data_IF_508951629635
#
_entry.id   IF_508951629635
#
_cell.length_a   1.000
_cell.length_b   1.000
_cell.length_c   1.000
_cell.angle_alpha   90.00
_cell.angle_beta   90.00
_cell.angle_gamma   90.00
#
_symmetry.space_group_name_H-M   'P 1'
#
loop_
_entity.id
_entity.type
_entity.pdbx_description
1 polymer ?
#
# COMPACT_ATOMS: atom_id res chain seq x y z
N UNK A 1 32.59 -9.13 -26.31
CA UNK A 1 32.91 -7.68 -25.61
C UNK A 1 31.08 -7.06 -25.87
N UNK A 2 30.70 -7.01 -27.24
CA UNK A 2 29.43 -6.68 -27.40
C UNK A 2 28.56 -7.17 -26.27
N UNK A 3 27.99 -8.37 -26.17
CA UNK A 3 26.75 -8.85 -25.68
C UNK A 3 27.52 -8.93 -23.88
N UNK A 4 28.34 -8.68 -23.86
CA UNK A 4 28.64 -8.32 -22.28
C UNK A 4 28.32 -7.02 -21.62
N UNK A 5 28.55 -6.20 -22.77
CA UNK A 5 28.06 -4.71 -22.17
C UNK A 5 26.44 -4.53 -22.80
N UNK A 6 25.88 -5.07 -23.52
CA UNK A 6 24.21 -5.45 -23.14
C UNK A 6 23.83 -6.50 -22.52
N UNK A 7 23.74 -6.84 -22.01
CA UNK A 7 23.57 -7.13 -20.55
C UNK A 7 24.19 -6.61 -19.35
N UNK A 8 25.21 -6.26 -19.58
CA UNK A 8 25.23 -5.02 -18.29
C UNK A 8 24.23 -3.59 -18.19
N UNK A 9 23.75 -3.63 -19.98
CA UNK A 9 23.27 -2.34 -19.41
C UNK A 9 21.28 -2.59 -19.20
N UNK A 10 21.52 -3.35 -20.28
CA UNK A 10 19.98 -4.25 -20.14
C UNK A 10 19.77 -4.77 -18.09
N UNK A 11 21.01 -5.38 -17.23
CA UNK A 11 21.16 -5.32 -15.56
C UNK A 11 20.80 -4.03 -15.24
N UNK A 12 21.66 -2.87 -15.39
CA UNK A 12 21.17 -2.12 -15.19
C UNK A 12 19.81 -1.49 -14.96
N UNK A 13 19.10 -1.39 -16.36
CA UNK A 13 17.88 -0.66 -16.27
C UNK A 13 17.07 -1.54 -15.60
N UNK A 14 16.93 -2.88 -15.30
CA UNK A 14 16.05 -3.66 -14.65
C UNK A 14 16.61 -3.78 -13.09
N UNK A 15 17.84 -3.13 -12.62
CA UNK A 15 18.08 -2.74 -11.06
C UNK A 15 17.34 -1.21 -11.24
N UNK A 16 17.35 -0.36 -11.82
CA UNK A 16 16.80 1.12 -11.86
C UNK A 16 15.64 0.69 -11.28
N UNK A 17 14.96 -0.13 -12.67
CA UNK A 17 13.38 0.18 -12.51
C UNK A 17 12.80 -0.97 -10.90
N UNK A 18 13.53 -1.75 -10.59
CA UNK A 18 13.25 -2.38 -9.81
C UNK A 18 13.11 -1.83 -8.14
N UNK A 19 14.10 -1.34 -8.13
CA UNK A 19 14.52 0.05 -7.20
C UNK A 19 13.22 0.96 -7.34
N UNK A 20 13.53 2.14 -8.28
CA UNK A 20 12.04 2.82 -8.51
C UNK A 20 10.52 2.04 -7.82
N UNK A 21 10.29 1.05 -8.07
CA UNK A 21 8.90 0.12 -8.10
C UNK A 21 9.10 -0.04 -6.21
N UNK A 22 9.89 -0.37 -6.17
CA UNK A 22 10.33 -0.40 -4.35
C UNK A 22 10.22 1.19 -3.34
N UNK A 23 10.92 2.31 -3.99
CA UNK A 23 10.80 3.11 -3.68
C UNK A 23 8.93 3.94 -3.48
N UNK A 24 8.59 3.41 -4.58
CA UNK A 24 7.32 3.76 -4.89
C UNK A 24 6.12 2.50 -3.83
N UNK A 25 6.31 1.81 -3.90
CA UNK A 25 5.67 0.89 -2.88
C UNK A 25 6.11 1.49 -1.29
N UNK A 26 7.12 1.93 -0.95
CA UNK A 26 7.34 2.60 0.08
C UNK A 26 6.90 3.84 0.14
N UNK A 27 6.45 4.70 -0.70
CA UNK A 27 5.53 6.11 -0.41
C UNK A 27 4.48 5.69 -0.54
N UNK A 28 3.44 4.67 -1.05
CA UNK A 28 2.07 4.35 -0.70
C UNK A 28 1.90 3.76 0.46
N UNK A 29 2.63 2.66 1.24
CA UNK A 29 2.72 2.29 2.43
C UNK A 29 2.97 3.97 3.08
N UNK A 30 3.92 4.64 3.04
CA UNK A 30 3.61 5.82 4.04
C UNK A 30 2.62 6.77 4.23
N UNK A 31 1.91 7.03 2.54
CA UNK A 31 0.80 7.78 2.68
C UNK A 31 0.21 6.99 3.42
N UNK A 32 -0.70 5.98 3.84
CA UNK A 32 -1.81 5.27 4.20
C UNK A 32 -0.58 4.51 5.75
N UNK A 33 -0.15 5.23 6.08
CA UNK A 33 0.68 5.48 7.58
C UNK A 33 1.11 3.57 7.92
N UNK A 34 1.14 2.78 7.02
CA UNK A 34 1.28 0.76 7.29
C UNK A 34 2.75 1.13 7.74
N UNK A 35 3.23 0.27 8.32
CA UNK A 35 4.52 -0.12 8.97
C UNK A 35 5.88 -0.35 7.74
N UNK A 36 6.39 -0.04 7.47
CA UNK A 36 7.63 0.15 6.71
C UNK A 36 8.40 -0.85 7.16
N UNK A 37 9.56 -1.25 5.97
CA UNK A 37 10.49 -2.10 6.39
C UNK A 37 11.66 -1.93 7.01
N UNK A 38 11.88 -2.10 8.28
CA UNK A 38 12.66 -1.67 9.02
C UNK A 38 13.99 -2.43 8.84
N UNK A 39 14.84 -1.67 8.23
CA UNK A 39 16.61 -1.94 8.74
C UNK A 39 16.89 -3.02 9.56
N UNK A 40 17.34 -4.17 9.72
CA UNK A 40 17.57 -5.12 10.53
C UNK A 40 19.39 -5.07 10.63
N UNK A 41 19.31 -5.94 11.59
CA UNK A 41 21.15 -6.41 11.87
C UNK A 41 21.77 -6.96 10.65
N UNK A 42 21.39 -7.50 10.12
CA UNK A 42 21.58 -8.97 8.94
C UNK A 42 20.38 -8.67 8.40
N UNK A 43 20.70 -9.42 7.28
CA UNK A 43 19.48 -10.17 5.75
C UNK A 43 19.27 -8.85 4.96
N UNK A 44 19.65 -7.53 5.05
CA UNK A 44 18.78 -6.62 4.55
C UNK A 44 19.31 -6.54 3.26
N UNK A 45 18.02 -6.50 2.15
CA UNK A 45 18.02 -6.44 1.03
C UNK A 45 18.87 -5.32 0.18
N UNK A 46 19.84 -5.51 -0.76
CA UNK A 46 20.45 -4.15 -0.86
C UNK A 46 19.49 -3.08 -1.65
N UNK A 47 18.37 -3.83 -2.23
CA UNK A 47 17.51 -2.84 -3.46
C UNK A 47 16.75 -2.10 -2.38
N UNK A 48 16.23 -2.54 -1.45
CA UNK A 48 15.91 -1.67 -0.19
C UNK A 48 16.52 -0.48 0.29
N UNK A 49 17.74 -0.70 0.62
CA UNK A 49 18.43 0.15 1.73
C UNK A 49 19.91 0.63 0.39
N UNK A 50 19.93 0.16 -0.33
CA UNK A 50 21.22 1.06 -0.85
C UNK A 50 20.66 2.53 -1.33
N UNK A 51 21.91 3.25 -1.12
CA UNK A 51 21.44 4.86 -1.12
C UNK A 51 20.98 5.09 -2.87
N UNK A 52 21.19 4.60 -3.95
CA UNK A 52 21.54 4.55 -4.95
C UNK A 52 21.53 3.60 -6.05
N UNK A 53 21.10 3.95 -7.56
CA UNK A 53 21.06 2.26 -8.08
C UNK A 53 22.40 2.18 -8.23
N UNK A 54 23.62 2.85 -8.35
CA UNK A 54 24.99 2.36 -8.62
C UNK A 54 26.01 1.44 -7.16
N UNK A 55 25.14 1.79 -6.02
CA UNK A 55 25.59 1.31 -4.66
C UNK A 55 24.71 -0.42 -4.69
N UNK A 56 23.49 -0.17 -5.34
CA UNK A 56 22.54 -1.66 -5.39
C UNK A 56 23.02 -2.45 -6.28
N UNK A 57 23.61 -1.80 -7.51
CA UNK A 57 24.44 -2.60 -8.27
C UNK A 57 25.66 -3.56 -8.24
N UNK A 58 26.20 -2.40 -7.56
CA UNK A 58 27.78 -2.57 -6.47
C UNK A 58 27.41 -3.95 -5.54
N UNK A 59 26.21 -4.25 -4.80
CA UNK A 59 25.50 -4.86 -4.09
C UNK A 59 25.46 -6.15 -4.65
N UNK A 60 24.75 -5.95 -5.77
CA UNK A 60 24.81 -7.33 -6.29
C UNK A 60 25.86 -8.02 -7.28
N UNK A 61 26.45 -7.13 -7.50
CA UNK A 61 27.57 -7.83 -8.55
C UNK A 61 28.93 -8.05 -7.36
N UNK A 62 28.68 -7.70 -5.37
CA UNK A 62 29.91 -8.45 -5.11
C UNK A 62 30.67 -7.58 -4.93
N UNK A 63 30.84 -5.93 -5.75
CA UNK A 63 31.61 -4.94 -5.80
C UNK A 63 31.95 -4.15 -4.47
N UNK A 64 30.88 -4.24 -4.36
CA UNK A 64 30.19 -3.26 -3.01
C UNK A 64 30.00 -3.90 -1.36
N UNK A 65 29.02 -2.89 -0.60
CA UNK A 65 28.97 -3.53 0.88
C UNK A 65 28.30 -5.08 1.01
N UNK A 66 28.88 -5.77 1.75
CA UNK A 66 28.46 -7.56 2.26
C UNK A 66 27.12 -7.16 2.90
N UNK A 67 25.93 -7.35 2.50
CA UNK A 67 24.38 -7.22 2.81
C UNK A 67 23.95 -8.32 3.54
N UNK A 68 24.71 -9.29 3.54
CA UNK A 68 24.21 -10.69 4.27
C UNK A 68 23.03 -10.75 3.60
N UNK A 69 22.91 -11.04 2.33
CA UNK A 69 21.66 -11.23 1.19
C UNK A 69 22.41 -11.59 0.32
N UNK A 70 22.16 -12.80 -0.64
CA UNK A 70 23.03 -12.82 -2.50
C UNK A 70 22.09 -11.96 -3.02
N UNK A 71 22.58 -12.09 -4.21
CA UNK A 71 22.25 -11.66 -5.37
C UNK A 71 20.48 -11.94 -5.75
N UNK A 72 20.86 -12.81 -5.95
CA UNK A 72 19.45 -14.12 -6.48
C UNK A 72 18.48 -13.71 -5.64
N UNK A 73 18.75 -13.96 -4.30
CA UNK A 73 17.57 -13.78 -3.17
C UNK A 73 17.39 -12.47 -3.08
N UNK A 74 18.08 -11.67 -2.91
CA UNK A 74 17.73 -10.10 -2.91
C UNK A 74 17.19 -9.60 -4.26
N UNK A 75 16.99 -10.24 -5.96
CA UNK A 75 16.07 -9.96 -6.54
C UNK A 75 14.24 -10.63 -6.26
N UNK A 76 14.53 -12.21 -5.58
CA UNK A 76 13.37 -13.07 -5.11
C UNK A 76 12.98 -12.45 -4.40
N UNK A 77 13.05 -11.50 -3.39
CA UNK A 77 12.87 -11.18 -1.95
C UNK A 77 11.81 -9.73 -2.64
N UNK A 78 12.71 -9.05 -3.78
CA UNK A 78 12.40 -7.72 -3.77
C UNK A 78 10.95 -8.19 -4.69
N UNK A 79 11.40 -8.93 -5.80
CA UNK A 79 10.05 -9.29 -6.78
C UNK A 79 8.63 -9.88 -5.85
N UNK A 80 8.87 -10.40 -4.80
CA UNK A 80 7.96 -11.24 -4.10
C UNK A 80 7.28 -10.12 -2.60
N UNK A 81 8.10 -8.84 -2.48
CA UNK A 81 7.25 -7.62 -1.96
C UNK A 81 6.72 -7.45 -2.62
N UNK A 82 6.56 -7.03 -4.42
CA UNK A 82 5.87 -6.40 -5.08
C UNK A 82 4.59 -6.83 -5.28
N UNK A 83 5.02 -8.20 -5.57
CA UNK A 83 3.74 -8.98 -5.45
C UNK A 83 2.78 -9.10 -4.76
N UNK A 84 3.23 -9.41 -3.46
CA UNK A 84 2.40 -9.04 -2.52
C UNK A 84 1.45 -7.96 -2.33
N UNK A 85 2.47 -6.94 -2.60
CA UNK A 85 2.11 -5.32 -2.61
C UNK A 85 0.71 -5.47 -3.29
N UNK A 86 0.50 -5.45 -4.48
CA UNK A 86 -0.06 -5.68 -5.52
C UNK A 86 -1.42 -6.02 -5.05
N UNK A 87 -1.43 -7.02 -4.28
CA UNK A 87 -2.74 -7.77 -4.30
C UNK A 87 -2.74 -7.31 -2.77
N UNK A 88 -2.13 -6.89 -1.94
CA UNK A 88 -2.53 -6.27 -0.81
C UNK A 88 -3.27 -4.90 -0.87
N UNK A 89 -2.76 -3.92 -2.07
CA UNK A 89 -3.57 -2.82 -2.15
C UNK A 89 -4.88 -3.32 -2.95
N UNK A 90 -5.41 -3.92 -3.51
CA UNK A 90 -6.45 -4.41 -4.55
C UNK A 90 -6.91 -4.50 -3.72
N UNK A 91 -6.79 -5.39 -2.45
CA UNK A 91 -7.82 -6.24 -1.45
C UNK A 91 -8.12 -5.12 -0.04
N UNK A 92 -7.06 -3.91 0.00
CA UNK A 92 -7.37 -3.12 0.67
C UNK A 92 -8.06 -2.16 0.15
N UNK A 93 -8.22 -1.90 -1.24
CA UNK A 93 -9.19 -0.25 -1.99
C UNK A 93 -10.25 -0.81 -2.10
N UNK A 94 -10.68 -2.20 -2.30
CA UNK A 94 -12.23 -2.93 -1.99
C UNK A 94 -12.67 -2.80 -0.91
N UNK A 95 -11.97 -3.02 0.46
CA UNK A 95 -12.56 -3.13 1.35
C UNK A 95 -12.75 -1.38 1.98
N UNK A 96 -11.75 -0.42 1.70
CA UNK A 96 -11.91 0.40 1.93
C UNK A 96 -13.31 1.44 1.44
N UNK A 97 -13.10 0.67 0.25
CA UNK A 97 -14.73 1.47 -0.83
C UNK A 97 -15.83 0.93 -0.19
N UNK A 98 -15.82 -0.51 0.12
CA UNK A 98 -16.81 -0.50 0.95
C UNK A 98 -17.65 -0.12 2.59
N UNK A 99 -16.29 0.45 3.35
CA UNK A 99 -16.24 0.63 4.49
C UNK A 99 -17.06 2.05 4.34
N UNK A 100 -16.56 3.16 3.53
CA UNK A 100 -17.32 4.33 2.35
C UNK A 100 -18.18 3.95 2.52
N UNK A 101 -18.72 3.53 1.54
CA UNK A 101 -20.38 3.27 1.14
C UNK A 101 -21.34 2.65 1.96
N UNK A 102 -20.91 1.86 3.08
CA UNK A 102 -21.26 1.46 4.08
C UNK A 102 -21.79 2.75 5.22
N UNK A 103 -20.57 3.46 5.60
CA UNK A 103 -20.97 4.57 5.89
C UNK A 103 -21.97 5.91 5.09
N UNK A 104 -22.06 5.74 3.92
CA UNK A 104 -23.04 6.54 2.94
C UNK A 104 -24.41 5.98 3.19
N UNK A 105 -24.89 4.54 3.85
CA UNK A 105 -25.58 3.58 3.57
C UNK A 105 -26.91 4.93 4.71
N UNK A 106 -27.63 5.10 3.61
CA UNK A 106 -29.19 6.16 4.00
C UNK A 106 -30.28 5.66 5.23
N UNK A 107 -30.36 3.76 5.26
CA UNK A 107 -30.68 3.67 6.28
C UNK A 107 -30.52 3.92 7.48
N UNK A 108 -28.78 3.68 7.54
CA UNK A 108 -27.87 4.49 8.68
C UNK A 108 -28.33 6.03 9.33
N UNK A 109 -28.59 6.55 8.09
CA UNK A 109 -28.39 7.82 8.65
C UNK A 109 -30.30 7.99 8.93
N UNK A 110 -30.79 8.14 8.24
CA UNK A 110 -32.13 7.90 8.21
C UNK A 110 -32.60 7.48 10.03
N UNK A 111 -31.76 6.83 11.10
CA UNK A 111 -32.10 6.58 12.25
C UNK A 111 -31.96 7.69 12.80
N UNK A 112 -30.71 8.95 12.17
CA UNK A 112 -29.68 9.46 13.01
C UNK A 112 -30.65 10.87 13.05
N UNK A 113 -31.98 11.07 12.68
CA UNK A 113 -32.30 12.06 12.12
C UNK A 113 -33.10 12.42 13.38
N UNK A 114 -33.29 11.65 14.33
CA UNK A 114 -33.96 11.82 15.50
C UNK A 114 -35.49 11.50 15.28
N UNK A 115 -36.19 11.37 16.34
CA UNK A 115 -37.59 10.74 16.33
C UNK A 115 -38.67 11.97 16.00
N UNK A 116 -39.18 12.53 15.16
CA UNK A 116 -40.43 12.85 15.11
C UNK A 116 -41.66 12.21 14.65
N UNK A 117 -42.55 12.89 14.83
CA UNK A 117 -43.91 11.85 15.09
C UNK A 117 -44.25 12.96 13.43
N UNK A 118 -43.90 13.66 12.89
CA UNK A 118 -44.33 14.64 11.32
C UNK A 118 -43.64 13.40 10.01
N UNK A 119 -43.57 12.07 9.67
CA UNK A 119 -43.12 11.65 8.21
C UNK A 119 -42.21 12.59 7.62
N UNK A 120 -42.71 13.55 6.98
CA UNK A 120 -42.51 14.74 5.93
C UNK A 120 -41.06 15.59 6.95
N UNK A 121 -41.27 15.99 8.05
CA UNK A 121 -39.80 16.40 8.95
C UNK A 121 -39.02 15.41 8.98
N UNK A 122 -39.10 14.29 9.35
CA UNK A 122 -37.88 13.25 9.22
C UNK A 122 -37.66 13.00 8.16
N UNK A 123 -37.36 13.40 7.03
CA UNK A 123 -37.39 12.60 5.73
C UNK A 123 -36.45 13.85 5.39
N UNK A 124 -36.87 15.19 5.62
CA UNK A 124 -35.97 16.41 5.28
C UNK A 124 -35.08 16.79 6.00
N UNK A 125 -35.12 16.25 7.73
CA UNK A 125 -34.08 16.35 8.65
C UNK A 125 -33.00 15.20 8.01
N UNK A 126 -33.08 13.66 7.72
CA UNK A 126 -32.73 12.90 6.99
C UNK A 126 -31.65 13.26 6.23
N UNK A 127 -32.57 13.95 5.06
CA UNK A 127 -31.63 14.14 3.62
C UNK A 127 -30.35 15.48 4.41
N UNK A 128 -30.91 16.21 5.39
CA UNK A 128 -29.83 17.17 5.77
C UNK A 128 -29.10 16.72 6.31
N UNK A 129 -28.92 15.77 6.88
CA UNK A 129 -28.11 15.00 7.50
C UNK A 129 -27.35 14.19 6.31
N UNK A 130 -27.72 13.98 5.71
CA UNK A 130 -27.28 13.08 4.27
C UNK A 130 -26.02 13.89 3.66
N UNK A 131 -26.44 14.63 3.34
CA UNK A 131 -25.99 16.32 2.69
C UNK A 131 -24.30 16.52 3.64
N UNK A 132 -24.23 16.37 4.79
CA UNK A 132 -23.50 17.10 5.94
C UNK A 132 -22.49 15.68 5.77
N UNK A 133 -23.34 14.72 5.75
CA UNK A 133 -22.30 13.18 5.67
C UNK A 133 -21.25 13.32 4.67
N UNK A 134 -22.35 13.43 3.49
CA UNK A 134 -21.42 13.60 1.99
C UNK A 134 -20.61 14.32 1.93
N UNK A 135 -20.92 15.98 2.27
CA UNK A 135 -19.50 16.76 2.02
C UNK A 135 -18.52 16.44 3.11
N UNK A 136 -18.93 16.42 4.33
CA UNK A 136 -17.82 15.59 5.52
C UNK A 136 -17.05 14.68 5.04
N UNK A 137 -17.77 13.58 4.16
CA UNK A 137 -16.98 12.25 3.64
C UNK A 137 -15.88 12.33 2.45
N UNK A 138 -16.33 13.48 1.26
CA UNK A 138 -15.69 13.85 0.33
C UNK A 138 -14.66 14.72 0.58
N UNK A 139 -14.80 15.61 1.53
CA UNK A 139 -13.03 16.46 2.32
C UNK A 139 -12.83 15.44 2.78
N UNK A 140 -12.98 14.59 3.78
CA UNK A 140 -12.20 13.57 4.18
C UNK A 140 -11.30 12.61 3.08
N UNK A 141 -12.03 12.24 2.37
CA UNK A 141 -11.31 12.03 1.24
C UNK A 141 -10.03 12.69 -0.01
N UNK A 142 -10.67 14.12 0.16
CA UNK A 142 -9.39 14.68 -0.10
C UNK A 142 -7.96 15.10 0.67
N UNK A 143 -8.64 14.86 1.93
CA UNK A 143 -6.97 15.76 2.80
C UNK A 143 -6.99 15.13 4.17
N UNK A 144 -7.41 14.02 4.15
CA UNK A 144 -6.96 13.27 5.30
C UNK A 144 -6.80 11.81 5.35
N UNK A 145 -5.44 10.69 5.67
CA UNK A 145 -5.50 9.44 5.48
C UNK A 145 -5.86 9.06 7.24
N UNK A 146 -6.11 9.60 8.00
CA UNK A 146 -7.01 9.45 9.46
C UNK A 146 -8.39 9.06 8.76
N UNK A 147 -9.38 9.50 8.16
CA UNK A 147 -10.15 9.02 7.51
C UNK A 147 -10.88 7.81 7.35
N UNK A 148 -11.73 7.70 7.83
CA UNK A 148 -12.37 6.14 7.89
C UNK A 148 -11.61 5.50 6.54
N UNK A 149 -11.80 5.85 5.33
CA UNK A 149 -11.09 5.11 3.98
C UNK A 149 -9.71 4.80 4.81
N UNK A 150 -9.13 6.12 4.79
CA UNK A 150 -7.53 5.57 5.26
C UNK A 150 -6.80 4.53 6.32
N UNK A 151 -7.78 4.34 7.02
CA UNK A 151 -7.72 3.93 8.70
C UNK A 151 -8.37 2.27 7.96
N UNK A 152 -9.31 2.12 7.02
CA UNK A 152 -10.11 0.89 6.58
C UNK A 152 -9.20 0.41 5.60
N UNK A 153 -8.33 1.13 4.57
CA UNK A 153 -7.67 0.66 3.62
C UNK A 153 -6.07 0.13 4.16
N UNK A 154 -5.46 0.44 5.41
CA UNK A 154 -4.29 0.27 6.19
C UNK A 154 -4.46 -1.30 6.87
N UNK A 155 -5.70 -1.17 7.18
CA UNK A 155 -5.62 -2.44 8.11
C UNK A 155 -6.44 -3.84 7.48
N UNK A 156 -7.12 -3.17 6.08
CA UNK A 156 -7.22 -4.50 4.89
C UNK A 156 -5.94 -4.51 3.91
N UNK A 157 -4.96 -3.44 4.10
CA UNK A 157 -3.92 -4.07 3.69
C UNK A 157 -3.03 -5.00 4.63
N UNK A 158 -3.17 -4.58 5.23
CA UNK A 158 -2.14 -5.39 6.44
C UNK A 158 -2.67 -6.84 6.70
N UNK A 159 -3.87 -6.79 6.43
CA UNK A 159 -4.30 -8.36 6.87
C UNK A 159 -3.84 -9.09 5.19
N UNK A 160 -4.57 -8.79 4.01
CA UNK A 160 -4.47 -9.43 3.01
C UNK A 160 -2.38 -9.72 2.73
N UNK A 161 -1.60 -9.10 3.47
CA UNK A 161 -0.38 -8.99 3.53
C UNK A 161 -0.16 -10.37 4.10
N UNK A 162 -0.98 -10.46 5.38
CA UNK A 162 -0.62 -11.42 6.14
C UNK A 162 -1.12 -12.77 5.33
N UNK A 163 -2.10 -12.58 5.23
CA UNK A 163 -3.48 -13.86 4.25
C UNK A 163 -1.74 -14.34 2.93
N UNK A 164 -1.56 -13.62 2.49
CA UNK A 164 -0.99 -13.63 1.00
C UNK A 164 0.57 -14.32 1.15
N UNK A 165 1.49 -13.66 2.82
CA UNK A 165 2.46 -14.18 3.42
C UNK A 165 2.44 -15.82 3.60
N UNK A 166 1.03 -15.86 4.35
CA UNK A 166 1.05 -17.37 4.87
C UNK A 166 0.64 -18.18 3.38
N UNK A 167 0.20 -17.79 2.31
CA UNK A 167 -0.13 -18.78 1.17
C UNK A 167 1.23 -19.31 0.61
N UNK A 168 2.32 -18.15 0.37
CA UNK A 168 3.18 -18.35 -0.15
C UNK A 168 4.60 -19.25 0.55
N UNK A 169 4.11 -19.34 2.08
CA UNK A 169 4.94 -20.39 3.21
C UNK A 169 4.84 -21.79 2.76
N UNK A 170 3.61 -22.15 2.63
CA UNK A 170 3.03 -23.47 2.22
C UNK A 170 2.96 -23.97 1.18
N UNK A 171 3.67 -23.47 0.03
CA UNK A 171 4.44 -24.00 -0.99
C UNK A 171 6.06 -24.31 -1.33
#
# INVERSE_FOLDING_TARGET
AATMRALGRAFRAMVAGLRQAMIARAGIKGEFRIEQTMIRARGNNPLKFSADDDDALAALLGTGRRTGMGPEEAVTDALRDMRLHELATVAAMQEAMRALLARLDPARVADAGGRTLVASQRKARAWDAYEKLYAATVQALADDFDSAFGKAFARAYEQALREAAGRDGDR
#
